data_IF_434409202990
#
_entry.id   IF_434409202990
#
_cell.length_a   1.000
_cell.length_b   1.000
_cell.length_c   1.000
_cell.angle_alpha   90.00
_cell.angle_beta   90.00
_cell.angle_gamma   90.00
#
_symmetry.space_group_name_H-M   'P 1'
#
loop_
_entity.id
_entity.type
_entity.pdbx_description
1 polymer ?
#
# COMPACT_ATOMS: atom_id res chain seq x y z
N UNK A 1 14.81 -3.75 14.03
CA UNK A 1 16.08 -2.72 14.86
C UNK A 1 16.21 -1.74 13.85
N UNK A 2 15.22 -0.67 13.72
CA UNK A 2 15.19 0.70 13.32
C UNK A 2 16.59 1.86 13.63
N UNK A 3 17.50 2.23 12.93
CA UNK A 3 17.58 3.67 12.71
C UNK A 3 17.22 4.82 12.94
N UNK A 4 16.98 5.83 14.42
CA UNK A 4 16.40 6.51 14.63
C UNK A 4 17.20 7.82 13.90
N UNK A 5 17.06 8.51 12.60
CA UNK A 5 17.08 9.87 12.21
C UNK A 5 17.08 10.97 13.31
N UNK A 6 18.54 11.18 13.73
CA UNK A 6 18.34 12.29 14.61
C UNK A 6 18.49 13.81 13.60
N UNK A 7 17.24 14.20 13.57
CA UNK A 7 16.90 15.07 12.76
C UNK A 7 16.12 16.56 13.47
N UNK A 8 17.15 17.65 13.37
CA UNK A 8 17.02 18.81 14.52
C UNK A 8 15.77 19.40 14.26
N UNK A 9 15.08 19.10 15.40
CA UNK A 9 14.33 20.61 16.34
C UNK A 9 13.60 21.15 15.82
N UNK A 10 11.94 21.03 16.01
CA UNK A 10 11.38 22.29 16.19
C UNK A 10 11.25 22.75 17.83
N UNK A 11 11.69 24.18 18.17
CA UNK A 11 11.84 24.43 19.39
C UNK A 11 12.46 23.45 20.38
N UNK A 12 13.37 23.11 20.57
CA UNK A 12 14.58 21.98 21.60
C UNK A 12 13.79 20.62 21.66
N UNK A 13 12.55 20.02 20.90
CA UNK A 13 11.50 19.03 21.06
C UNK A 13 11.63 17.43 19.88
N UNK A 14 12.18 16.88 20.07
CA UNK A 14 12.34 15.93 18.81
C UNK A 14 10.94 14.71 19.25
N UNK A 15 10.52 15.64 17.61
CA UNK A 15 9.51 15.18 17.22
C UNK A 15 9.41 13.30 16.84
N UNK A 16 8.36 12.50 17.33
CA UNK A 16 8.38 11.11 16.86
C UNK A 16 7.75 11.31 15.35
N UNK A 17 8.59 10.31 14.53
CA UNK A 17 8.32 10.02 13.30
C UNK A 17 6.71 9.03 13.05
N UNK A 18 5.98 9.56 12.44
CA UNK A 18 4.38 8.99 11.65
C UNK A 18 4.92 8.15 10.67
N UNK A 19 4.93 6.92 10.18
CA UNK A 19 5.29 6.26 8.68
C UNK A 19 3.51 6.32 8.48
N UNK A 20 3.99 6.68 6.81
CA UNK A 20 2.52 6.93 6.27
C UNK A 20 2.34 5.95 5.45
N UNK A 21 3.57 5.49 4.98
CA UNK A 21 3.29 3.86 4.17
C UNK A 21 3.34 2.73 4.97
N UNK A 22 1.87 2.35 5.13
CA UNK A 22 1.32 1.28 6.47
C UNK A 22 0.58 -0.04 5.54
N UNK A 23 1.16 0.14 3.98
CA UNK A 23 0.36 -0.83 3.24
C UNK A 23 1.83 -1.24 2.40
N UNK A 24 1.67 -2.42 1.73
CA UNK A 24 2.88 -3.38 1.37
C UNK A 24 3.53 -2.64 0.11
N UNK A 25 2.72 -1.88 -0.61
CA UNK A 25 2.88 -1.41 -1.82
C UNK A 25 3.71 0.58 -1.79
N UNK A 26 4.98 -0.04 -1.34
CA UNK A 26 5.89 0.90 -0.87
C UNK A 26 6.56 2.20 -1.79
N UNK A 27 6.39 1.83 -2.93
CA UNK A 27 6.55 2.34 -4.19
C UNK A 27 6.45 3.89 -4.71
N UNK A 28 7.74 4.61 -4.76
CA UNK A 28 7.62 6.08 -4.73
C UNK A 28 7.21 6.44 -6.10
N UNK A 29 5.86 7.20 -5.64
CA UNK A 29 4.78 7.37 -6.94
C UNK A 29 4.99 9.05 -7.47
N UNK A 30 5.13 9.92 -6.36
CA UNK A 30 5.14 11.18 -6.20
C UNK A 30 6.72 12.17 -6.62
N UNK A 31 6.64 12.66 -7.42
CA UNK A 31 7.61 13.20 -7.58
C UNK A 31 7.86 15.00 -7.06
N UNK A 32 9.23 14.73 -6.83
CA UNK A 32 9.52 16.26 -5.83
C UNK A 32 9.70 17.49 -7.03
N UNK A 33 9.51 18.63 -7.02
CA UNK A 33 10.10 19.72 -7.50
C UNK A 33 11.33 20.35 -7.06
N UNK A 34 11.75 21.50 -7.71
CA UNK A 34 12.75 22.20 -6.91
C UNK A 34 13.95 21.44 -7.37
N UNK A 35 14.13 20.20 -7.24
CA UNK A 35 15.53 19.68 -7.34
C UNK A 35 16.26 20.53 -7.88
N UNK A 36 16.46 21.32 -9.11
CA UNK A 36 17.53 21.65 -9.85
C UNK A 36 18.17 23.66 -8.95
N UNK A 37 17.22 23.67 -7.39
CA UNK A 37 18.16 24.48 -7.06
C UNK A 37 18.97 23.45 -5.55
N UNK A 38 18.74 22.20 -5.53
CA UNK A 38 19.66 21.75 -4.51
C UNK A 38 20.63 20.67 -4.41
N UNK A 39 21.10 20.59 -5.49
CA UNK A 39 22.00 19.97 -6.20
C UNK A 39 23.00 19.48 -6.00
N UNK A 40 23.36 20.02 -4.52
CA UNK A 40 24.59 19.90 -3.69
C UNK A 40 24.11 19.14 -2.63
N UNK A 41 22.62 19.15 -1.88
CA UNK A 41 21.72 18.72 -1.05
C UNK A 41 21.81 17.46 -1.32
N UNK A 42 21.32 16.98 -2.62
CA UNK A 42 20.77 16.16 -3.51
C UNK A 42 21.69 15.06 -3.20
N UNK A 43 22.82 15.44 -4.11
CA UNK A 43 23.98 14.94 -3.89
C UNK A 43 24.69 14.25 -2.42
N UNK A 44 24.66 14.56 -1.80
CA UNK A 44 24.71 14.26 -0.10
C UNK A 44 23.60 13.44 0.35
N UNK A 45 22.52 13.46 -0.19
CA UNK A 45 21.29 12.49 0.24
C UNK A 45 21.48 11.02 -0.54
N UNK A 46 21.91 11.46 -2.13
CA UNK A 46 22.17 9.99 -2.29
C UNK A 46 23.66 9.39 -2.46
N UNK A 47 24.23 10.03 -1.17
CA UNK A 47 25.65 9.48 -0.78
C UNK A 47 26.93 9.96 -1.31
N UNK A 48 26.77 11.49 -1.61
CA UNK A 48 27.95 12.06 -1.73
C UNK A 48 28.84 12.50 -2.86
N UNK A 49 28.75 11.05 -3.70
CA UNK A 49 29.64 11.31 -4.88
C UNK A 49 28.93 10.55 -5.88
N UNK A 50 28.45 11.91 -6.98
CA UNK A 50 28.05 11.11 -8.56
C UNK A 50 28.98 10.80 -9.47
N UNK A 51 29.28 9.62 -9.53
CA UNK A 51 30.14 9.12 -10.86
C UNK A 51 30.03 9.82 -11.97
N UNK A 52 31.28 9.88 -12.86
CA UNK A 52 30.37 10.66 -14.60
C UNK A 52 30.20 9.61 -15.34
N UNK A 53 29.05 10.07 -16.11
CA UNK A 53 28.80 9.36 -16.88
C UNK A 53 27.83 7.51 -16.51
N UNK A 54 28.33 7.52 -15.37
CA UNK A 54 26.95 6.28 -14.89
C UNK A 54 25.98 7.09 -13.54
N UNK A 55 25.15 6.18 -13.88
CA UNK A 55 23.49 6.49 -13.02
C UNK A 55 23.87 5.54 -11.81
N UNK A 56 23.37 6.57 -10.40
CA UNK A 56 22.97 6.02 -9.54
C UNK A 56 21.65 6.10 -9.86
N UNK A 57 21.03 4.93 -8.53
CA UNK A 57 19.69 5.19 -7.69
C UNK A 57 19.95 4.48 -6.38
N UNK A 58 19.48 5.44 -5.62
CA UNK A 58 18.97 4.84 -4.23
C UNK A 58 17.36 4.82 -3.88
N UNK A 59 17.34 3.43 -3.55
CA UNK A 59 16.06 3.10 -3.48
C UNK A 59 15.88 3.30 -1.41
N UNK A 60 14.94 3.15 -0.94
CA UNK A 60 14.75 3.21 0.72
C UNK A 60 15.17 4.28 1.23
N UNK A 61 15.36 5.45 0.77
CA UNK A 61 15.65 6.81 1.19
C UNK A 61 14.61 7.10 2.58
N UNK A 62 14.70 7.49 3.62
CA UNK A 62 14.20 7.62 4.58
C UNK A 62 14.24 9.16 4.20
N UNK A 63 12.89 9.80 4.01
CA UNK A 63 11.92 10.77 3.56
C UNK A 63 10.93 11.80 5.02
N UNK A 64 11.09 12.70 5.26
CA UNK A 64 9.99 13.49 5.90
C UNK A 64 9.51 14.46 4.88
N UNK A 65 7.88 15.01 5.17
CA UNK A 65 7.02 15.36 4.52
C UNK A 65 6.84 16.42 5.77
N UNK A 66 7.43 17.79 5.64
CA UNK A 66 7.51 18.92 6.33
C UNK A 66 6.36 19.60 5.85
N UNK A 67 4.99 20.32 6.15
CA UNK A 67 4.00 21.62 5.73
C UNK A 67 4.59 22.48 6.28
N UNK A 68 4.44 23.57 5.24
CA UNK A 68 5.02 24.94 5.74
C UNK A 68 3.57 25.70 5.61
N UNK A 69 3.02 26.18 6.48
CA UNK A 69 1.73 26.78 6.46
C UNK A 69 1.94 28.59 6.69
N UNK A 70 3.15 28.59 6.78
CA UNK A 70 3.53 30.23 6.53
C UNK A 70 4.36 30.44 5.57
N UNK A 71 4.21 29.83 4.02
CA UNK A 71 5.11 30.12 3.60
C UNK A 71 4.48 31.13 2.69
N UNK A 72 5.78 32.24 2.13
CA UNK A 72 5.03 33.57 1.37
C UNK A 72 4.95 33.03 0.41
N UNK A 73 5.28 32.29 -0.55
CA UNK A 73 5.11 31.79 -2.12
C UNK A 73 3.12 30.83 -2.08
N UNK A 74 3.26 30.01 -1.16
CA UNK A 74 2.41 28.83 -1.32
C UNK A 74 1.67 28.23 -0.19
N UNK A 75 0.80 28.66 0.44
CA UNK A 75 0.45 28.35 1.85
C UNK A 75 0.02 26.69 2.41
N UNK A 76 0.12 26.14 0.90
CA UNK A 76 0.24 24.05 0.92
C UNK A 76 1.44 23.61 0.57
N UNK A 77 2.64 24.49 0.72
CA UNK A 77 3.80 23.99 0.40
C UNK A 77 4.14 22.80 1.42
N UNK A 78 4.72 21.75 1.18
CA UNK A 78 4.99 20.93 1.55
C UNK A 78 6.79 20.38 0.84
N UNK A 79 7.38 21.19 1.86
CA UNK A 79 9.04 20.63 1.73
C UNK A 79 9.45 19.25 1.99
N UNK A 80 10.53 18.23 1.52
CA UNK A 80 10.83 17.14 1.30
C UNK A 80 12.19 17.11 1.62
N UNK A 81 12.40 16.48 3.11
CA UNK A 81 13.79 16.39 3.64
C UNK A 81 14.16 15.15 3.35
N UNK A 82 15.28 14.22 2.71
CA UNK A 82 15.38 12.95 2.41
C UNK A 82 17.28 12.77 3.19
N UNK A 83 16.99 11.92 3.95
CA UNK A 83 18.44 11.85 4.79
C UNK A 83 18.80 12.78 5.49
N UNK A 84 17.82 13.87 5.82
CA UNK A 84 18.15 14.86 6.57
C UNK A 84 18.76 16.21 5.52
N UNK A 85 18.67 16.14 4.68
CA UNK A 85 18.88 17.06 3.21
C UNK A 85 17.77 17.88 2.97
N UNK A 86 17.10 18.81 2.42
CA UNK A 86 15.82 19.50 1.76
C UNK A 86 16.41 19.03 0.40
N UNK A 87 15.51 18.65 -0.09
CA UNK A 87 15.50 17.85 -1.79
C UNK A 87 15.12 18.70 -2.84
N UNK A 88 13.74 19.55 -2.20
CA UNK A 88 12.74 19.93 -3.03
C UNK A 88 11.12 20.32 -2.11
N UNK A 89 10.41 20.19 -2.86
CA UNK A 89 8.96 20.40 -2.56
C UNK A 89 8.10 19.27 -2.91
N UNK A 90 6.76 19.18 -2.57
CA UNK A 90 5.95 18.63 -3.50
C UNK A 90 5.74 19.06 -4.42
N UNK A 91 4.24 18.82 -5.80
CA UNK A 91 4.77 19.63 -6.81
C UNK A 91 3.35 20.48 -6.05
N UNK A 92 2.60 21.29 -6.53
CA UNK A 92 1.41 22.28 -5.87
C UNK A 92 -0.09 21.21 -5.87
N UNK A 93 0.18 20.37 -7.08
CA UNK A 93 -0.83 19.42 -6.73
C UNK A 93 -0.72 18.42 -5.86
N UNK A 94 -0.10 18.27 -5.42
CA UNK A 94 0.29 17.06 -4.46
C UNK A 94 0.58 16.99 -3.07
N UNK A 95 1.11 18.93 -3.35
CA UNK A 95 1.01 19.70 -1.68
C UNK A 95 -0.52 19.65 -1.53
N UNK A 96 -1.37 20.23 -2.48
CA UNK A 96 -2.83 20.56 -2.31
C UNK A 96 -3.65 18.91 -1.23
N UNK A 97 -3.16 17.77 -2.46
CA UNK A 97 -3.97 16.57 -2.52
C UNK A 97 -3.50 16.11 -1.73
N UNK A 98 -2.63 15.86 -0.46
CA UNK A 98 -2.21 15.16 0.26
C UNK A 98 -1.75 15.87 1.89
N UNK A 99 -2.59 17.20 1.65
CA UNK A 99 -2.76 18.31 2.70
C UNK A 99 -3.19 18.06 3.69
N UNK A 100 -4.55 17.08 3.60
CA UNK A 100 -4.86 16.53 4.73
C UNK A 100 -4.64 15.23 5.72
N UNK A 101 -3.63 14.73 4.89
CA UNK A 101 -3.23 13.67 5.40
C UNK A 101 -1.84 14.05 6.11
N UNK A 102 -1.10 14.94 5.50
CA UNK A 102 0.25 15.76 6.42
C UNK A 102 0.08 16.93 7.55
N UNK A 103 -1.11 17.47 7.13
CA UNK A 103 -1.68 17.97 8.20
C UNK A 103 -2.01 17.55 9.60
N UNK A 104 -2.99 16.50 9.19
CA UNK A 104 -3.42 15.45 10.46
C UNK A 104 -2.37 14.89 11.25
N UNK A 105 -1.50 14.61 10.71
CA UNK A 105 -0.38 13.97 11.11
C UNK A 105 0.39 15.11 12.29
N UNK A 106 0.38 16.25 11.79
CA UNK A 106 1.54 17.51 12.48
C UNK A 106 0.87 17.67 13.18
N UNK A 107 -0.79 17.73 13.22
CA UNK A 107 -1.77 18.19 14.13
C UNK A 107 -2.18 17.48 15.30
N UNK A 108 -1.49 16.17 15.16
CA UNK A 108 -1.22 15.14 16.41
C UNK A 108 -0.34 15.04 17.05
N UNK A 109 0.90 15.49 16.73
CA UNK A 109 2.21 16.06 17.01
C UNK A 109 3.48 14.85 16.67
N UNK A 110 2.86 14.72 15.20
CA UNK A 110 4.44 13.70 15.05
C UNK A 110 4.48 14.48 13.26
N UNK A 111 5.77 13.99 13.28
CA UNK A 111 6.38 14.46 11.80
C UNK A 111 6.10 13.13 10.65
N UNK A 112 5.37 13.09 9.62
CA UNK A 112 4.95 12.77 8.31
C UNK A 112 6.26 11.90 7.77
N UNK A 113 6.63 10.78 8.57
CA UNK A 113 8.01 9.77 7.97
C UNK A 113 7.25 8.81 6.73
N UNK A 114 8.17 9.08 6.01
CA UNK A 114 8.08 8.37 4.84
C UNK A 114 9.60 7.32 3.43
N UNK A 115 9.12 6.46 3.09
CA UNK A 115 10.58 6.35 2.18
C UNK A 115 10.36 7.39 0.70
N UNK A 116 11.74 7.37 -0.16
CA UNK A 116 11.82 7.59 -1.01
C UNK A 116 12.81 6.96 -2.24
N UNK A 117 13.32 7.57 -3.35
CA UNK A 117 13.70 6.94 -4.74
C UNK A 117 14.60 8.15 -4.77
N UNK A 118 15.77 8.25 -5.10
CA UNK A 118 16.66 9.11 -5.73
C UNK A 118 17.49 8.59 -6.73
N UNK A 119 16.85 9.28 -8.03
CA UNK A 119 17.82 8.70 -8.95
C UNK A 119 18.80 10.14 -9.34
N UNK A 120 20.13 9.69 -10.42
CA UNK A 120 20.55 10.94 -10.35
C UNK A 120 21.76 10.38 -11.56
N UNK A 121 22.22 11.00 -12.50
CA UNK A 121 22.84 11.09 -13.91
C UNK A 121 24.11 12.12 -13.74
N UNK A 122 25.30 11.72 -13.75
CA UNK A 122 25.91 13.23 -14.43
C UNK A 122 26.90 12.66 -15.16
N UNK A 123 26.74 13.56 -16.00
CA UNK A 123 27.80 14.20 -17.43
C UNK A 123 28.81 15.05 -17.30
N UNK A 124 29.49 15.12 -18.06
CA UNK A 124 30.56 16.11 -17.73
C UNK A 124 30.37 17.48 -17.70
N UNK A 125 28.92 17.99 -18.45
CA UNK A 125 28.41 19.36 -18.40
C UNK A 125 27.24 19.98 -17.38
N UNK A 126 26.49 18.52 -16.87
CA UNK A 126 25.60 18.57 -16.21
C UNK A 126 24.64 17.20 -15.53
N UNK A 127 24.36 17.76 -14.64
CA UNK A 127 23.40 17.30 -13.52
C UNK A 127 22.01 16.77 -13.39
N UNK A 128 21.59 15.88 -14.01
CA UNK A 128 20.07 15.13 -13.80
C UNK A 128 19.71 14.75 -12.99
N UNK A 129 18.51 14.93 -11.79
CA UNK A 129 18.10 14.16 -10.68
C UNK A 129 16.47 13.64 -10.88
N UNK A 130 16.25 12.82 -10.19
CA UNK A 130 14.88 12.87 -9.95
C UNK A 130 14.56 12.20 -8.38
N UNK A 131 13.67 12.87 -7.82
CA UNK A 131 13.77 12.30 -5.99
C UNK A 131 12.51 12.21 -6.68
N UNK A 132 11.59 10.92 -5.81
CA UNK A 132 10.42 10.74 -5.91
C UNK A 132 10.27 10.25 -4.06
N UNK A 133 9.19 10.39 -3.95
CA UNK A 133 8.33 10.06 -2.18
C UNK A 133 7.19 8.47 -2.44
N UNK A 134 7.33 7.71 -1.49
CA UNK A 134 5.77 7.17 -1.45
C UNK A 134 5.06 7.45 -0.84
N UNK A 135 3.89 8.24 -1.29
CA UNK A 135 2.66 8.88 -0.63
C UNK A 135 1.44 7.76 -1.28
N UNK A 136 1.26 7.22 0.32
CA UNK A 136 -0.31 6.47 -0.19
C UNK A 136 -1.26 7.69 0.05
N UNK A 137 -2.70 7.37 -1.03
CA UNK A 137 -3.83 7.93 -0.96
C UNK A 137 -3.70 8.83 0.16
N UNK A 138 -4.50 9.81 0.23
CA UNK A 138 -4.31 10.81 1.33
C UNK A 138 -5.75 10.14 2.45
N UNK A 139 -6.55 9.17 1.86
CA UNK A 139 -7.77 8.88 2.71
C UNK A 139 -6.86 7.36 3.51
N UNK A 140 -5.51 7.31 3.71
CA UNK A 140 -5.20 5.99 3.70
C UNK A 140 -4.48 5.95 4.64
N UNK A 141 -4.90 7.47 5.50
CA UNK A 141 -4.77 7.42 7.31
C UNK A 141 -6.37 6.22 7.88
N UNK A 142 -6.22 5.55 8.93
CA UNK A 142 -7.26 5.38 9.81
C UNK A 142 -7.66 6.56 10.32
N UNK A 143 -8.99 6.14 10.14
CA UNK A 143 -10.34 6.92 10.23
C UNK A 143 -10.71 7.29 11.17
N UNK A 144 -10.78 6.46 12.22
CA UNK A 144 -11.01 5.94 13.94
C UNK A 144 -9.70 6.03 14.59
N UNK A 145 -10.29 6.00 15.85
CA UNK A 145 -8.83 5.71 16.37
C UNK A 145 -8.66 4.49 17.10
N UNK A 146 -7.32 3.92 17.77
CA UNK A 146 -7.02 2.53 18.41
C UNK A 146 -7.89 2.48 19.85
N UNK A 147 -8.27 1.80 20.18
CA UNK A 147 -9.12 1.57 21.33
C UNK A 147 -8.09 1.78 22.80
N UNK A 148 -8.50 2.72 23.64
CA UNK A 148 -8.15 3.11 25.07
C UNK A 148 -7.71 1.76 26.22
N UNK A 149 -7.87 0.59 25.65
CA UNK A 149 -7.44 -0.61 26.24
C UNK A 149 -6.13 -1.13 25.98
N UNK A 150 -5.13 -1.75 26.84
CA UNK A 150 -3.91 -2.63 25.78
C UNK A 150 -4.37 -3.39 24.96
N UNK A 151 -3.75 -3.12 23.76
CA UNK A 151 -4.14 -3.68 22.43
C UNK A 151 -2.21 -3.99 21.22
N UNK A 152 -2.58 -4.61 20.45
CA UNK A 152 -1.67 -5.53 19.68
C UNK A 152 -2.30 -5.77 18.24
N UNK A 153 -1.45 -4.62 17.37
CA UNK A 153 -2.14 -4.94 15.84
C UNK A 153 -1.45 -5.81 15.30
N UNK A 154 -2.63 -6.81 14.55
CA UNK A 154 -1.82 -8.21 13.69
C UNK A 154 -1.48 -7.76 12.61
N UNK A 155 -0.09 -8.10 12.42
CA UNK A 155 0.21 -8.10 11.32
C UNK A 155 -0.03 -7.74 9.25
N UNK A 156 0.00 -6.97 8.91
CA UNK A 156 -0.24 -6.80 7.37
C UNK A 156 -0.47 -8.33 7.03
N UNK A 157 -1.34 -9.02 6.26
CA UNK A 157 -1.94 -9.73 5.30
C UNK A 157 -2.41 -9.79 4.03
N UNK A 158 -2.82 -10.60 3.86
CA UNK A 158 -3.70 -10.78 2.70
C UNK A 158 -5.17 -10.23 3.14
N UNK A 159 -5.93 -9.30 2.09
CA UNK A 159 -6.88 -8.57 1.92
C UNK A 159 -8.41 -9.92 2.03
N UNK A 160 -8.85 -9.68 3.32
CA UNK A 160 -10.20 -10.56 3.47
C UNK A 160 -11.30 -10.15 3.89
N UNK A 161 -12.55 -10.39 2.93
CA UNK A 161 -14.03 -9.82 3.02
C UNK A 161 -14.21 -10.36 4.30
N UNK A 162 -15.09 -8.97 4.49
CA UNK A 162 -15.49 -9.47 5.50
C UNK A 162 -17.07 -9.95 5.53
N UNK A 163 -17.69 -10.17 6.07
CA UNK A 163 -19.45 -10.52 5.95
C UNK A 163 -20.23 -10.02 7.09
N UNK A 164 -21.56 -9.25 6.33
CA UNK A 164 -22.51 -8.96 7.33
C UNK A 164 -22.86 -7.63 7.43
N UNK A 165 -21.39 -6.63 6.81
CA UNK A 165 -21.38 -5.20 6.65
C UNK A 165 -22.40 -4.82 6.51
N UNK A 166 -23.93 -5.80 5.83
CA UNK A 166 -25.09 -4.83 5.47
C UNK A 166 -25.65 -5.07 6.35
N UNK A 167 -25.49 -5.70 7.45
CA UNK A 167 -26.62 -5.78 9.05
C UNK A 167 -25.97 -4.47 9.78
N UNK A 168 -25.15 -3.56 9.33
CA UNK A 168 -24.16 -2.92 9.98
C UNK A 168 -23.90 -1.52 9.28
N UNK A 169 -24.34 -1.70 8.39
CA UNK A 169 -24.62 0.10 7.89
C UNK A 169 -24.93 1.54 8.18
N UNK A 170 -25.73 1.56 9.51
CA UNK A 170 -26.32 2.34 10.43
C UNK A 170 -24.87 3.12 10.93
N UNK A 171 -24.15 1.97 11.48
CA UNK A 171 -22.48 2.31 12.16
C UNK A 171 -21.64 2.98 10.99
N UNK A 172 -21.51 2.09 9.90
CA UNK A 172 -20.40 2.23 9.07
C UNK A 172 -20.52 3.12 8.05
N UNK A 173 -22.02 3.77 8.21
CA UNK A 173 -22.23 4.96 6.91
C UNK A 173 -21.46 6.02 7.15
N UNK A 174 -21.18 6.36 8.93
CA UNK A 174 -20.27 7.52 9.45
C UNK A 174 -18.84 7.49 9.20
N UNK A 175 -18.53 6.34 8.75
CA UNK A 175 -17.12 6.37 8.32
C UNK A 175 -16.31 6.32 6.88
N UNK A 176 -17.58 6.33 5.98
CA UNK A 176 -16.96 6.56 4.80
C UNK A 176 -16.45 7.88 4.39
N UNK A 177 -15.48 8.35 4.06
CA UNK A 177 -14.71 9.54 3.96
C UNK A 177 -15.51 9.79 2.30
N UNK A 178 -15.46 11.20 1.98
CA UNK A 178 -15.79 12.01 0.98
C UNK A 178 -15.25 11.23 -0.25
N UNK A 179 -14.29 10.46 -0.22
CA UNK A 179 -13.62 10.12 -1.29
C UNK A 179 -14.20 8.32 -1.49
N UNK A 180 -14.77 7.95 -0.79
CA UNK A 180 -15.94 6.79 -0.88
C UNK A 180 -15.25 5.37 -0.79
N UNK A 181 -13.75 5.66 -0.27
CA UNK A 181 -13.01 4.96 0.37
C UNK A 181 -11.84 5.18 1.81
N UNK A 182 -10.95 4.08 2.49
CA UNK A 182 -10.62 4.67 3.49
C UNK A 182 -10.17 3.35 4.36
N UNK A 183 -8.92 3.48 5.19
CA UNK A 183 -8.72 2.98 6.54
C UNK A 183 -9.52 2.95 7.55
N UNK A 184 -9.71 1.82 8.76
CA UNK A 184 -10.21 1.97 10.09
C UNK A 184 -9.32 0.95 10.89
N UNK A 185 -9.31 0.87 11.81
CA UNK A 185 -9.04 -0.27 12.87
C UNK A 185 -10.12 -0.56 13.93
N UNK A 186 -9.89 -1.75 13.38
CA UNK A 186 -11.22 -2.62 14.30
C UNK A 186 -10.45 -3.48 14.99
N UNK A 187 -11.10 -4.09 16.16
CA UNK A 187 -10.85 -4.92 17.13
C UNK A 187 -11.60 -6.05 16.64
N UNK A 188 -10.77 -7.41 16.70
CA UNK A 188 -10.97 -8.86 16.72
C UNK A 188 -11.41 -9.37 17.58
N UNK A 189 -12.66 -9.93 17.93
CA UNK A 189 -12.95 -10.42 19.05
C UNK A 189 -13.86 -12.50 18.85
N UNK A 190 -13.80 -12.83 19.95
CA UNK A 190 -13.82 -14.10 19.96
C UNK A 190 -15.73 -14.04 20.09
N UNK A 191 -16.39 -14.41 18.75
CA UNK A 191 -18.02 -14.75 18.75
C UNK A 191 -18.37 -16.42 18.95
N UNK A 192 -19.35 -16.59 19.42
CA UNK A 192 -19.76 -18.13 19.74
C UNK A 192 -21.24 -17.74 19.01
N UNK A 193 -21.44 -19.24 17.83
CA UNK A 193 -22.65 -19.10 17.45
C UNK A 193 -23.40 -21.01 18.04
N UNK A 194 -24.56 -21.06 18.83
CA UNK A 194 -25.41 -21.87 18.57
C UNK A 194 -26.24 -22.79 17.52
N UNK A 195 -26.36 -23.05 17.02
CA UNK A 195 -27.00 -24.15 16.00
C UNK A 195 -27.82 -24.80 16.16
N UNK A 196 -28.26 -25.28 15.51
CA UNK A 196 -29.96 -25.80 15.26
C UNK A 196 -29.98 -26.91 16.26
N UNK A 197 -28.50 -27.36 16.18
CA UNK A 197 -28.43 -28.63 16.79
C UNK A 197 -27.81 -28.70 18.43
N UNK A 198 -27.54 -27.74 18.78
CA UNK A 198 -26.89 -27.37 19.96
C UNK A 198 -25.51 -27.33 20.05
N UNK A 199 -24.90 -27.37 19.09
CA UNK A 199 -23.30 -27.00 19.14
C UNK A 199 -23.15 -26.07 18.67
N UNK A 200 -22.16 -25.38 19.82
CA UNK A 200 -21.72 -24.20 19.80
C UNK A 200 -20.83 -24.09 18.51
N UNK A 201 -20.11 -23.03 17.65
CA UNK A 201 -19.08 -22.53 16.71
C UNK A 201 -18.79 -21.31 16.90
N UNK A 202 -17.64 -21.10 17.51
CA UNK A 202 -16.88 -20.40 17.03
C UNK A 202 -16.84 -19.40 16.37
N UNK A 203 -16.34 -18.14 15.84
CA UNK A 203 -16.18 -17.16 14.83
C UNK A 203 -15.06 -15.74 15.50
N UNK A 204 -15.18 -15.40 14.10
CA UNK A 204 -14.20 -13.93 14.63
C UNK A 204 -15.47 -12.85 14.29
N UNK A 205 -15.89 -12.08 15.28
CA UNK A 205 -16.57 -10.51 15.11
C UNK A 205 -15.43 -9.32 15.00
N UNK A 206 -15.81 -8.31 13.84
CA UNK A 206 -15.23 -7.28 13.88
C UNK A 206 -15.99 -6.37 14.76
N UNK A 207 -15.44 -5.24 15.37
CA UNK A 207 -15.66 -4.19 15.93
C UNK A 207 -15.22 -2.76 15.83
N UNK A 208 -15.81 -1.62 15.49
CA UNK A 208 -15.38 -0.46 15.73
C UNK A 208 -15.77 0.73 15.82
N UNK A 209 -14.69 1.15 17.14
CA UNK A 209 -15.24 1.99 18.28
C UNK A 209 -16.15 1.23 19.06
N UNK A 210 -15.88 -0.04 19.23
CA UNK A 210 -16.81 -0.96 20.27
C UNK A 210 -17.93 -1.53 19.65
N UNK A 211 -18.46 -1.08 18.60
CA UNK A 211 -20.23 -1.53 17.86
C UNK A 211 -19.42 -2.53 16.93
N UNK A 212 -20.62 -3.27 16.99
CA UNK A 212 -20.12 -4.55 15.94
C UNK A 212 -20.84 -4.23 14.95
N UNK A 213 -19.72 -4.60 13.66
CA UNK A 213 -19.53 -4.13 12.37
C UNK A 213 -19.90 -5.21 11.38
N UNK A 214 -19.76 -6.49 11.50
CA UNK A 214 -19.56 -7.68 10.48
C UNK A 214 -18.65 -8.63 11.15
N UNK A 215 -18.85 -10.07 10.68
CA UNK A 215 -17.84 -11.29 11.30
C UNK A 215 -17.23 -11.66 9.91
N UNK A 216 -15.83 -12.33 10.11
CA UNK A 216 -15.55 -13.37 9.35
C UNK A 216 -16.06 -14.64 8.59
N UNK A 217 -16.01 -14.95 7.56
CA UNK A 217 -16.53 -16.13 7.04
C UNK A 217 -16.60 -17.50 8.55
N UNK A 218 -17.06 -18.64 8.39
CA UNK A 218 -16.53 -19.87 9.18
C UNK A 218 -15.50 -20.58 9.15
N UNK A 219 -14.76 -19.92 7.62
CA UNK A 219 -13.87 -20.86 7.57
C UNK A 219 -12.22 -19.53 7.94
N UNK A 220 -12.59 -18.74 7.79
CA UNK A 220 -11.24 -17.53 7.62
C UNK A 220 -11.69 -17.39 8.85
N UNK A 221 -12.61 -17.58 9.95
CA UNK A 221 -12.10 -17.67 11.35
C UNK A 221 -11.84 -18.24 12.23
N UNK A 222 -11.16 -19.53 12.08
CA UNK A 222 -10.20 -20.63 12.10
C UNK A 222 -9.18 -20.34 11.97
N UNK A 223 -8.59 -19.26 11.22
CA UNK A 223 -7.03 -19.05 10.61
C UNK A 223 -6.51 -17.57 11.65
N UNK A 224 -7.89 -17.23 12.33
CA UNK A 224 -7.50 -15.98 13.79
C UNK A 224 -7.75 -16.46 14.74
N UNK A 225 -8.67 -17.21 14.98
CA UNK A 225 -9.06 -17.72 16.90
C UNK A 225 -7.98 -18.46 17.50
N UNK A 226 -6.82 -18.89 17.13
CA UNK A 226 -5.87 -19.09 17.64
C UNK A 226 -5.27 -17.49 18.37
N UNK A 227 -5.00 -16.78 17.34
CA UNK A 227 -4.21 -15.40 18.12
C UNK A 227 -4.96 -14.96 18.43
N UNK A 228 -5.98 -14.49 18.55
CA UNK A 228 -6.92 -13.63 19.24
C UNK A 228 -7.56 -14.38 20.43
N UNK A 229 -7.75 -15.69 20.70
CA UNK A 229 -7.70 -16.64 22.46
C UNK A 229 -6.26 -16.13 22.93
N UNK A 230 -5.43 -15.89 22.31
CA UNK A 230 -3.78 -16.36 22.98
C UNK A 230 -3.90 -14.77 23.65
N UNK A 231 -4.16 -13.93 22.85
CA UNK A 231 -3.86 -12.58 23.15
C UNK A 231 -5.13 -11.52 24.08
N UNK A 232 -6.50 -12.67 23.76
CA UNK A 232 -7.32 -12.32 25.17
C UNK A 232 -7.14 -12.85 25.96
N UNK A 233 -6.39 -13.73 26.40
CA UNK A 233 -6.15 -14.42 27.77
C UNK A 233 -5.01 -14.23 28.26
N UNK A 234 -4.27 -12.65 27.51
CA UNK A 234 -3.27 -11.78 28.32
C UNK A 234 -3.95 -10.60 28.24
N UNK A 235 -5.12 -10.74 28.10
CA UNK A 235 -5.61 -9.27 28.22
C UNK A 235 -5.36 -8.26 27.60
N UNK A 236 -4.99 -8.51 26.34
CA UNK A 236 -4.89 -7.51 25.05
C UNK A 236 -5.73 -7.45 23.98
N UNK A 237 -6.03 -6.17 23.78
CA UNK A 237 -6.95 -6.64 22.51
C UNK A 237 -6.35 -7.08 21.18
N UNK A 238 -7.14 -7.87 20.31
CA UNK A 238 -6.56 -7.75 18.84
C UNK A 238 -6.94 -6.67 18.15
N UNK A 239 -6.04 -6.30 17.67
CA UNK A 239 -6.30 -4.57 16.62
C UNK A 239 -6.02 -5.46 14.87
N UNK A 240 -6.76 -4.96 13.97
CA UNK A 240 -5.91 -5.36 12.45
C UNK A 240 -6.52 -3.43 11.71
N UNK A 241 -5.78 -3.36 10.57
CA UNK A 241 -6.82 -2.52 9.63
C UNK A 241 -7.94 -2.94 8.63
N UNK A 242 -8.71 -2.71 8.82
CA UNK A 242 -9.55 -2.83 7.63
C UNK A 242 -10.36 -1.46 6.53
N UNK A 243 -10.11 -2.26 5.52
CA UNK A 243 -10.28 -1.14 4.65
C UNK A 243 -11.53 -1.12 4.30
N UNK A 244 -12.22 0.59 4.50
CA UNK A 244 -13.81 0.64 4.06
C UNK A 244 -14.08 0.82 2.62
N UNK A 245 -15.09 1.04 2.26
CA UNK A 245 -15.36 1.27 0.61
C UNK A 245 -16.93 1.80 0.91
N UNK A 246 -17.31 2.72 0.33
CA UNK A 246 -18.56 2.66 0.47
C UNK A 246 -19.44 3.90 -0.29
N UNK A 247 -20.97 4.60 0.09
CA UNK A 247 -21.71 5.65 -0.30
C UNK A 247 -22.19 5.89 0.36
N UNK A 248 -23.32 6.57 -0.28
CA UNK A 248 -24.68 6.80 0.77
C UNK A 248 -25.88 5.90 0.69
N UNK A 249 -24.92 4.54 0.19
CA UNK A 249 -26.21 3.28 0.05
C UNK A 249 -25.85 2.28 0.81
N UNK A 250 -24.16 1.79 0.50
CA UNK A 250 -23.68 0.86 0.65
C UNK A 250 -22.43 0.80 1.45
N UNK A 251 -21.91 -0.15 2.42
CA UNK A 251 -20.36 0.43 2.83
C UNK A 251 -20.01 -1.51 2.47
N UNK A 252 -18.74 -1.85 2.45
CA UNK A 252 -18.01 -3.24 2.15
C UNK A 252 -16.76 -2.98 3.38
N UNK A 253 -16.46 -4.08 4.17
CA UNK A 253 -15.41 -4.35 4.55
C UNK A 253 -14.35 -4.87 3.97
N UNK A 254 -12.99 -4.49 4.21
CA UNK A 254 -11.77 -5.69 3.59
C UNK A 254 -10.59 -5.98 4.98
N UNK A 255 -10.70 -6.82 5.66
CA UNK A 255 -9.97 -6.97 6.43
C UNK A 255 -8.37 -7.39 6.04
N UNK A 256 -7.14 -6.42 6.58
CA UNK A 256 -5.85 -6.72 6.30
C UNK A 256 -5.31 -7.20 7.48
N UNK A 257 -5.09 -8.59 7.80
CA UNK A 257 -4.41 -8.80 8.48
C UNK A 257 -3.81 -10.34 8.54
N UNK A 258 -2.41 -10.50 9.32
CA UNK A 258 -2.04 -11.81 8.51
C UNK A 258 -2.61 -13.24 9.45
N UNK A 259 -2.79 -14.37 8.92
CA UNK A 259 -3.18 -15.20 9.85
C UNK A 259 -2.46 -15.67 10.51
N UNK A 260 -3.04 -16.95 11.69
CA UNK A 260 -2.11 -17.75 12.52
C UNK A 260 -0.79 -18.10 12.03
N UNK A 261 -0.73 -18.37 11.04
CA UNK A 261 0.18 -19.06 9.80
C UNK A 261 1.27 -18.38 9.57
N UNK A 262 1.07 -16.92 9.51
CA UNK A 262 1.68 -15.85 8.49
C UNK A 262 2.15 -14.88 9.51
N UNK A 263 1.94 -15.17 10.71
CA UNK A 263 2.43 -14.73 11.40
C UNK A 263 3.73 -14.61 12.35
N UNK A 264 5.08 -13.94 12.34
CA UNK A 264 6.50 -13.83 12.95
C UNK A 264 6.34 -15.02 14.14
N UNK A 265 7.26 -15.17 14.35
CA UNK A 265 7.27 -15.69 16.27
C UNK A 265 7.60 -13.78 17.42
N UNK A 266 8.37 -13.50 16.01
CA UNK A 266 9.14 -11.91 16.84
C UNK A 266 7.38 -11.42 17.22
N UNK A 267 6.97 -11.52 16.33
CA UNK A 267 5.84 -10.60 16.82
C UNK A 267 4.81 -10.72 17.86
N UNK A 268 4.55 -12.28 18.22
CA UNK A 268 4.34 -13.18 19.45
C UNK A 268 4.68 -12.43 20.61
N UNK A 269 6.35 -12.34 20.25
CA UNK A 269 7.01 -12.20 21.59
C UNK A 269 6.80 -10.62 22.31
N UNK A 270 6.84 -10.03 21.03
CA UNK A 270 6.83 -8.21 21.09
C UNK A 270 5.56 -7.89 22.47
N UNK A 271 6.07 -6.78 22.90
CA UNK A 271 4.98 -6.42 23.98
C UNK A 271 3.43 -5.68 22.92
N UNK A 272 2.54 -4.87 23.72
CA UNK A 272 1.80 -4.43 23.30
C UNK A 272 2.02 -3.48 22.21
N UNK A 273 1.53 -2.65 21.11
CA UNK A 273 1.83 -2.03 20.29
C UNK A 273 1.84 -0.29 20.88
N UNK A 274 2.73 0.53 21.01
CA UNK A 274 2.66 1.54 21.34
C UNK A 274 2.44 2.64 20.56
N UNK A 275 0.87 2.27 19.92
CA UNK A 275 0.69 3.15 18.68
C UNK A 275 0.52 4.77 19.13
N UNK A 276 0.31 4.96 17.72
CA UNK A 276 0.51 6.56 17.54
C UNK A 276 -0.74 6.81 17.17
N UNK A 277 -1.43 7.55 18.46
CA UNK A 277 -2.93 8.34 18.43
C UNK A 277 -2.98 9.52 17.47
N UNK A 278 -3.40 9.74 16.11
CA UNK A 278 -3.55 10.58 15.37
C UNK A 278 -4.94 11.39 16.01
N UNK A 279 -5.08 12.59 16.09
CA UNK A 279 -6.48 13.54 15.95
C UNK A 279 -8.00 12.96 15.21
N UNK A 280 -8.64 13.10 15.78
CA UNK A 280 -10.24 12.06 14.93
C UNK A 280 -9.82 13.39 13.14
N UNK A 281 -10.68 12.44 12.30
CA UNK A 281 -10.54 12.90 11.17
C UNK A 281 -11.47 14.34 11.32
N UNK A 282 -10.60 15.23 10.30
CA UNK A 282 -11.26 16.42 9.67
C UNK A 282 -11.57 16.99 8.53
N UNK A 283 -11.77 17.76 7.95
CA UNK A 283 -11.77 18.63 7.02
C UNK A 283 -10.42 19.44 6.74
N UNK A 284 -10.44 20.25 8.01
CA UNK A 284 -9.33 21.50 8.08
C UNK A 284 -8.37 20.76 9.46
N UNK A 285 -7.26 20.70 9.74
CA UNK A 285 -6.65 21.11 10.83
C UNK A 285 -5.67 22.31 11.05
N UNK A 286 -5.38 22.39 12.32
CA UNK A 286 -4.65 23.63 12.55
C UNK A 286 -3.62 23.21 13.07
N UNK A 287 -2.16 23.84 12.34
CA UNK A 287 -0.80 23.88 12.19
C UNK A 287 -0.13 24.50 13.48
N UNK A 288 0.65 24.17 14.56
CA UNK A 288 1.08 25.18 15.50
C UNK A 288 1.77 26.00 14.66
N UNK A 289 1.85 27.64 15.26
CA UNK A 289 2.43 28.24 15.10
C UNK A 289 3.90 28.60 14.88
N UNK A 290 4.85 28.71 13.79
CA UNK A 290 6.59 28.49 13.93
C UNK A 290 6.78 26.95 13.86
N UNK A 291 5.92 26.19 13.20
CA UNK A 291 6.23 24.70 13.00
C UNK A 291 7.33 23.97 12.40
N UNK A 292 6.94 25.26 10.91
CA UNK A 292 8.43 24.94 9.55
C UNK A 292 9.63 25.80 9.94
N UNK A 293 10.10 26.66 11.34
CA UNK A 293 10.76 27.63 11.55
C UNK A 293 11.99 26.75 12.16
N UNK A 294 11.69 25.45 12.64
CA UNK A 294 12.26 24.48 13.26
C UNK A 294 13.54 23.58 12.31
N UNK A 295 12.96 23.73 10.74
CA UNK A 295 13.61 22.37 9.90
C UNK A 295 14.32 23.26 9.27
N UNK A 296 15.77 23.49 9.61
CA UNK A 296 16.26 24.77 9.01
C UNK A 296 17.49 23.71 8.00
N UNK A 297 17.17 24.00 6.83
CA UNK A 297 18.11 23.30 5.90
C UNK A 297 19.64 23.10 6.14
N UNK A 298 20.02 21.91 7.02
CA UNK A 298 21.24 21.84 7.07
C UNK A 298 22.26 22.45 6.36
N UNK A 299 23.24 23.33 6.59
CA UNK A 299 24.61 24.16 5.73
C UNK A 299 25.50 22.74 6.28
N UNK A 300 26.17 22.26 5.12
CA UNK A 300 26.30 20.96 4.90
C UNK A 300 27.73 20.74 5.88
N UNK A 301 27.02 19.19 6.58
CA UNK A 301 27.93 18.80 7.68
C UNK A 301 29.03 17.80 7.09
N UNK A 302 29.83 17.30 7.41
CA UNK A 302 31.36 17.28 7.24
C UNK A 302 31.32 15.61 6.77
N UNK A 303 31.43 15.32 5.31
CA UNK A 303 31.27 13.82 4.96
C UNK A 303 31.87 12.89 5.31
N UNK A 304 32.43 12.46 6.71
CA UNK A 304 32.81 11.79 7.33
C UNK A 304 32.11 11.23 8.81
N UNK A 305 31.13 11.18 8.88
CA UNK A 305 30.42 10.70 10.12
C UNK A 305 29.29 10.50 8.95
N UNK A 306 29.13 8.84 9.02
CA UNK A 306 27.97 7.86 8.75
C UNK A 306 28.29 7.28 7.70
N UNK A 307 29.43 6.08 7.48
CA UNK A 307 29.53 5.07 6.47
C UNK A 307 28.49 3.87 6.77
N UNK A 308 27.42 4.17 6.62
CA UNK A 308 26.49 3.31 5.93
C UNK A 308 26.94 2.04 5.29
N UNK A 309 26.74 1.18 4.92
CA UNK A 309 27.07 -0.26 3.88
C UNK A 309 26.34 0.14 2.45
N UNK A 310 26.44 1.42 1.53
CA UNK A 310 25.90 1.41 0.46
C UNK A 310 26.75 0.17 -0.27
N UNK A 311 25.71 -0.66 -0.83
CA UNK A 311 25.96 -1.99 -1.71
C UNK A 311 26.07 -1.42 -3.16
N UNK A 312 26.79 -0.94 -3.64
CA UNK A 312 27.34 -0.31 -4.99
C UNK A 312 26.69 -1.68 -5.82
N UNK A 313 25.70 -1.61 -6.84
CA UNK A 313 25.42 -2.23 -7.48
C UNK A 313 25.90 -1.98 -9.22
N UNK A 314 26.87 -2.52 -9.58
CA UNK A 314 27.71 -1.96 -10.91
C UNK A 314 27.07 -2.67 -12.13
N UNK A 315 25.60 -2.01 -12.42
CA UNK A 315 25.14 -2.99 -13.78
C UNK A 315 26.47 -3.18 -15.10
N UNK A 316 26.79 -3.52 -15.08
CA UNK A 316 27.92 -4.17 -16.47
C UNK A 316 27.31 -3.92 -17.37
N UNK A 317 26.81 -2.98 -18.26
CA UNK A 317 26.26 -3.04 -19.21
C UNK A 317 27.52 -3.61 -21.45
N UNK A 318 27.08 -5.16 -21.53
CA UNK A 318 28.22 -6.00 -22.58
C UNK A 318 27.78 -5.09 -23.61
N UNK A 319 28.88 -4.38 -24.09
CA UNK A 319 28.63 -3.58 -25.92
C UNK A 319 29.05 -4.82 -26.63
N UNK A 320 27.51 -5.17 -27.17
CA UNK A 320 27.83 -6.36 -28.20
C UNK A 320 28.14 -5.69 -29.38
N UNK A 321 29.57 -5.42 -29.93
CA UNK A 321 30.04 -4.77 -30.96
C UNK A 321 29.67 -6.50 -32.23
N UNK A 322 28.83 -6.15 -33.37
CA UNK A 322 28.73 -7.40 -34.20
C UNK A 322 29.87 -7.52 -35.12
N UNK A 323 30.41 -8.95 -35.30
CA UNK A 323 31.46 -9.15 -36.37
C UNK A 323 30.48 -9.96 -37.42
N UNK A 324 31.12 -10.46 -38.44
CA UNK A 324 30.24 -11.13 -39.47
C UNK A 324 30.21 -12.39 -39.56
N UNK A 325 29.26 -13.26 -40.03
CA UNK A 325 29.83 -14.53 -39.90
C UNK A 325 29.92 -14.98 -41.29
N UNK A 326 30.82 -15.50 -41.75
CA UNK A 326 31.04 -16.30 -43.12
C UNK A 326 31.85 -17.78 -42.95
N UNK A 327 31.04 -18.36 -43.54
CA UNK A 327 31.98 -19.78 -44.67
C UNK A 327 32.28 -20.55 -43.52
N UNK A 328 31.65 -22.15 -43.79
CA UNK A 328 32.01 -23.26 -44.11
C UNK A 328 32.82 -24.34 -42.68
N UNK A 329 32.26 -24.68 -42.25
CA UNK A 329 32.65 -26.28 -43.12
C UNK A 329 33.22 -27.26 -42.25
N UNK A 330 32.74 -28.48 -41.91
CA UNK A 330 33.20 -29.96 -42.02
C UNK A 330 34.06 -30.33 -41.05
N UNK A 331 34.10 -32.03 -40.36
CA UNK A 331 34.90 -32.90 -39.95
C UNK A 331 35.20 -32.90 -38.36
N UNK A 332 33.75 -34.05 -38.47
CA UNK A 332 34.07 -35.36 -37.70
C UNK A 332 35.65 -35.71 -36.86
N UNK A 333 35.47 -36.22 -35.67
CA UNK A 333 36.19 -37.41 -35.09
C UNK A 333 35.39 -37.73 -34.02
N UNK A 334 35.90 -39.14 -33.47
CA UNK A 334 35.09 -40.56 -32.71
C UNK A 334 35.72 -40.19 -31.61
N UNK A 335 35.44 -40.73 -30.63
CA UNK A 335 36.36 -41.60 -29.43
C UNK A 335 34.70 -42.17 -28.45
N UNK A 336 34.85 -43.23 -28.22
CA UNK A 336 34.00 -44.24 -27.42
C UNK A 336 34.52 -44.33 -26.39
N UNK A 337 34.05 -44.44 -25.02
CA UNK A 337 34.45 -45.66 -23.82
C UNK A 337 33.06 -46.10 -23.15
N UNK A 338 32.60 -47.20 -23.36
CA UNK A 338 31.55 -47.91 -23.07
C UNK A 338 30.24 -47.47 -21.79
N UNK A 339 29.49 -47.88 -21.62
CA UNK A 339 28.35 -47.97 -20.65
C UNK A 339 26.66 -48.29 -21.17
N UNK A 340 26.59 -49.43 -21.15
CA UNK A 340 24.95 -50.29 -21.06
C UNK A 340 24.08 -49.38 -20.39
N UNK A 341 22.76 -48.96 -20.58
CA UNK A 341 21.99 -49.68 -21.62
C UNK A 341 20.48 -48.73 -21.73
N UNK A 342 19.68 -48.44 -22.71
CA UNK A 342 19.04 -49.42 -23.47
C UNK A 342 17.85 -48.34 -24.07
N UNK A 343 17.87 -49.00 -25.48
CA UNK A 343 16.63 -48.02 -26.51
C UNK A 343 15.36 -48.90 -26.72
N UNK A 344 14.40 -48.11 -26.32
CA UNK A 344 12.91 -48.97 -26.89
C UNK A 344 12.26 -47.85 -27.93
N UNK A 345 12.11 -47.66 -29.19
CA UNK A 345 11.72 -46.90 -30.25
C UNK A 345 9.97 -47.08 -29.99
N UNK A 346 8.98 -46.56 -29.75
CA UNK A 346 7.57 -46.52 -30.18
C UNK A 346 6.88 -45.09 -29.65
N UNK A 347 6.28 -43.96 -30.02
CA UNK A 347 5.83 -44.04 -31.49
C UNK A 347 5.35 -42.67 -31.86
N UNK A 348 5.11 -41.89 -32.71
CA UNK A 348 4.25 -40.52 -33.02
C UNK A 348 3.58 -39.82 -31.91
N UNK A 349 3.64 -38.45 -32.02
CA UNK A 349 3.29 -37.28 -31.24
C UNK A 349 1.65 -37.43 -31.11
N UNK A 350 1.12 -36.37 -29.95
CA UNK A 350 0.41 -35.61 -30.45
C UNK A 350 0.59 -34.39 -29.46
N UNK A 351 -0.40 -33.17 -30.32
CA UNK A 351 -0.06 -31.69 -30.04
C UNK A 351 -1.32 -31.18 -29.74
N UNK A 352 -1.37 -30.27 -28.68
CA UNK A 352 -2.07 -29.00 -28.55
C UNK A 352 -3.93 -29.32 -29.05
N UNK A 353 -4.39 -29.17 -28.01
CA UNK A 353 -5.63 -28.60 -28.20
C UNK A 353 -6.54 -27.60 -27.55
N UNK A 354 -6.67 -26.82 -28.06
CA UNK A 354 -6.93 -25.44 -26.92
C UNK A 354 -8.71 -25.48 -27.18
N UNK A 355 -9.37 -25.15 -25.54
CA UNK A 355 -11.21 -25.69 -25.97
C UNK A 355 -11.61 -24.28 -26.06
N UNK A 356 -11.78 -23.99 -27.36
CA UNK A 356 -12.48 -22.56 -27.88
C UNK A 356 -14.21 -23.19 -27.93
N UNK A 357 -15.11 -22.58 -27.23
CA UNK A 357 -16.59 -22.68 -27.15
C UNK A 357 -17.51 -22.73 -28.59
N UNK A 358 -18.09 -23.26 -28.71
CA UNK A 358 -19.54 -23.26 -29.96
C UNK A 358 -20.32 -24.25 -29.12
N UNK A 359 -22.02 -23.32 -29.55
CA UNK A 359 -23.13 -24.68 -29.62
C UNK A 359 -24.02 -25.01 -28.25
N UNK A 360 -24.50 -24.17 -27.94
CA UNK A 360 -25.96 -24.79 -28.08
C UNK A 360 -27.18 -23.17 -27.92
N UNK A 361 -27.22 -22.84 -29.38
CA UNK A 361 -28.53 -22.79 -29.72
C UNK A 361 -29.06 -23.06 -30.85
N UNK A 362 -30.83 -23.76 -30.32
CA UNK A 362 -31.71 -24.16 -31.40
C UNK A 362 -32.89 -23.49 -31.26
N UNK A 363 -33.40 -23.02 -32.68
CA UNK A 363 -33.93 -22.42 -33.09
C UNK A 363 -34.82 -22.97 -34.37
N UNK A 364 -36.07 -23.24 -34.16
CA UNK A 364 -37.06 -23.90 -34.83
C UNK A 364 -38.12 -22.45 -35.14
N UNK A 365 -38.48 -22.26 -36.74
CA UNK A 365 -38.76 -21.00 -36.99
C UNK A 365 -39.50 -21.73 -38.62
N UNK A 366 -40.57 -21.51 -38.44
CA UNK A 366 -41.61 -21.87 -40.09
C UNK A 366 -42.90 -21.41 -39.74
N UNK A 367 -43.09 -20.22 -40.40
CA UNK A 367 -43.81 -18.78 -40.84
C UNK A 367 -45.13 -20.17 -40.94
N UNK A 368 -46.59 -19.85 -41.36
CA UNK A 368 -47.66 -18.30 -41.52
C UNK A 368 -48.61 -18.54 -41.94
N UNK A 369 -49.61 -17.64 -41.48
CA UNK A 369 -51.07 -17.58 -42.22
C UNK A 369 -50.92 -16.03 -41.90
N UNK A 370 -52.17 -15.32 -42.71
CA UNK A 370 -52.81 -14.09 -43.03
C UNK A 370 -53.81 -13.23 -42.83
N UNK A 371 -53.78 -12.02 -41.82
CA UNK A 371 -54.09 -11.17 -41.92
C UNK A 371 -55.75 -11.15 -42.74
N UNK A 372 -56.40 -10.15 -41.64
CA UNK A 372 -58.11 -8.97 -41.72
C UNK A 372 -59.10 -9.61 -42.27
N UNK A 373 -59.84 -8.62 -40.85
CA UNK A 373 -61.04 -7.77 -41.34
C UNK A 373 -62.45 -8.15 -41.06
N UNK A 374 -63.32 -7.91 -40.25
CA UNK A 374 -64.78 -7.81 -40.12
C UNK A 374 -65.04 -7.17 -38.45
N UNK A 375 -65.50 -6.18 -38.48
CA UNK A 375 -66.57 -4.96 -38.40
C UNK A 375 -67.87 -5.96 -37.67
N UNK A 376 -68.75 -4.71 -36.99
CA UNK A 376 -69.63 -5.32 -36.22
C UNK A 376 -69.56 -4.84 -34.73
N UNK A 377 -70.41 -4.19 -33.76
CA UNK A 377 -71.32 -3.70 -34.07
C UNK A 377 -72.08 -3.75 -32.47
N UNK A 378 -72.51 -3.03 -31.91
CA UNK A 378 -73.97 -3.44 -30.70
C UNK A 378 -73.43 -2.91 -29.66
N UNK A 379 -73.41 -1.86 -29.18
CA UNK A 379 -74.70 -1.47 -28.06
C UNK A 379 -74.39 -1.96 -26.38
N UNK A 380 -73.89 -1.75 -25.74
CA UNK A 380 -74.92 -0.89 -24.20
C UNK A 380 -75.44 -1.85 -23.06
N UNK A 381 -75.54 -1.44 -21.98
CA UNK A 381 -76.26 0.35 -21.88
C UNK A 381 -76.44 0.60 -20.21
N UNK A 382 -75.81 1.54 -19.29
CA UNK A 382 -76.12 2.34 -18.05
C UNK A 382 -76.35 1.74 -17.17
N UNK A 383 -75.32 1.95 -15.88
CA UNK A 383 -75.61 1.83 -14.92
C UNK A 383 -74.91 3.14 -13.91
#
# INVERSE_FOLDING_TARGET
MGQTVDLERVGETVLPVYPITASSSTWANVDVVGEYYRLDELTAAAGGVLPLNQQIVVEDVQCLLVPEPFNAHDPNAVMVIANGYHVGYLSREDAIRYRPLVRRIVASGYLPGTIGRIWAFRTSSDISTRVQVAIPHADLLPLNQLPDREHKQLPWGSGLQVTKEEEHFDVLFNFVPPSGEGFLYSTLHRGVRTLRNGQERPYVELRIDGERVGEMSPVTSQHFLPTIEHLESLGIAPVATVKIKGSALAAQLVLQAARASEIPDEWVEAGPDHAMKLVPWSLEYEIPAGWDSGFVASPGRDPKAGRSQVRTVVAAQSLAKGAKQGSLGWAVFWLCVAGVFLICVIGTPIAIVPAAWCGFLGWRQLRRWRVNSATGTGTGTKG
#
